data_IF_190919942589
#
_entry.id   IF_190919942589
#
_cell.length_a   1.000
_cell.length_b   1.000
_cell.length_c   1.000
_cell.angle_alpha   90.00
_cell.angle_beta   90.00
_cell.angle_gamma   90.00
#
_symmetry.space_group_name_H-M   'P 1'
#
loop_
_entity.id
_entity.type
_entity.pdbx_description
1 polymer ?
#
# COMPACT_ATOMS: atom_id res chain seq x y z
N UNK A 1 -17.08 10.20 -19.32
CA UNK A 1 -16.68 11.38 -18.05
C UNK A 1 -15.31 11.35 -17.85
N UNK A 2 -14.73 12.60 -17.34
CA UNK A 2 -13.97 12.63 -16.65
C UNK A 2 -12.81 11.36 -15.87
N UNK A 3 -11.97 11.24 -15.96
CA UNK A 3 -11.20 10.15 -14.83
C UNK A 3 -10.99 11.40 -13.95
N UNK A 4 -11.77 10.50 -12.40
CA UNK A 4 -11.21 11.04 -11.55
C UNK A 4 -9.90 11.46 -10.70
N UNK A 5 -9.56 12.49 -10.27
CA UNK A 5 -8.65 13.23 -9.91
C UNK A 5 -7.47 12.04 -8.86
N UNK A 6 -8.64 11.61 -7.94
CA UNK A 6 -8.41 10.14 -6.68
C UNK A 6 -7.45 8.95 -7.33
N UNK A 7 -8.19 8.66 -9.41
CA UNK A 7 -7.09 7.31 -9.59
C UNK A 7 -5.63 7.97 -10.45
N UNK A 8 -5.00 6.66 -9.75
CA UNK A 8 -3.69 7.63 -10.98
C UNK A 8 -3.32 6.00 -11.30
N UNK A 9 -3.60 6.17 -13.16
CA UNK A 9 -3.15 4.81 -13.64
C UNK A 9 -1.48 4.80 -13.72
N UNK A 10 -1.25 3.56 -14.24
CA UNK A 10 -0.27 3.41 -14.52
C UNK A 10 0.00 3.55 -16.39
N UNK A 11 1.42 3.82 -16.41
CA UNK A 11 2.37 4.00 -17.91
C UNK A 11 1.54 2.38 -19.07
N UNK A 12 1.15 3.19 -20.09
CA UNK A 12 1.10 1.71 -20.68
C UNK A 12 2.29 0.59 -20.99
N UNK A 13 3.64 1.13 -20.63
CA UNK A 13 5.07 0.89 -20.90
C UNK A 13 5.69 1.73 -20.15
N UNK A 14 6.59 0.69 -18.82
CA UNK A 14 7.38 1.41 -18.28
C UNK A 14 8.23 2.78 -18.61
N UNK A 15 8.78 3.41 -18.25
CA UNK A 15 9.87 4.63 -18.42
C UNK A 15 11.17 3.29 -18.27
N UNK A 16 12.11 4.27 -18.97
CA UNK A 16 13.64 4.30 -19.19
C UNK A 16 14.24 3.42 -17.74
N UNK A 17 13.28 3.61 -16.52
CA UNK A 17 13.96 3.59 -15.13
C UNK A 17 13.16 2.22 -14.97
N UNK A 18 12.37 1.84 -15.24
CA UNK A 18 11.39 0.40 -14.90
C UNK A 18 9.89 1.14 -14.41
N UNK A 19 9.53 2.54 -14.47
CA UNK A 19 8.90 3.13 -13.63
C UNK A 19 7.11 3.13 -14.51
N UNK A 20 6.35 2.08 -13.64
CA UNK A 20 4.97 2.03 -14.12
C UNK A 20 3.99 3.39 -13.83
N UNK A 21 4.19 3.79 -12.39
CA UNK A 21 3.44 4.40 -11.50
C UNK A 21 4.20 5.50 -10.90
N UNK A 22 4.11 6.27 -10.44
CA UNK A 22 4.38 7.48 -9.70
C UNK A 22 3.65 8.01 -8.75
N UNK A 23 3.85 8.32 -7.46
CA UNK A 23 3.35 9.86 -6.59
C UNK A 23 4.00 10.09 -5.98
N UNK A 24 4.12 11.32 -6.17
CA UNK A 24 5.06 12.33 -5.07
C UNK A 24 3.87 12.92 -3.90
N UNK A 25 4.22 13.37 -2.74
CA UNK A 25 3.01 14.45 -2.27
C UNK A 25 3.01 15.55 -2.95
N UNK A 26 3.90 16.06 -4.05
CA UNK A 26 3.26 17.03 -4.61
C UNK A 26 2.28 17.12 -5.87
N UNK A 27 2.35 15.48 -6.57
CA UNK A 27 1.64 15.50 -7.37
C UNK A 27 -0.18 14.77 -6.75
N UNK A 28 -0.12 14.35 -5.75
CA UNK A 28 -0.99 14.24 -4.85
C UNK A 28 -1.71 15.39 -4.38
N UNK A 29 -0.53 16.46 -3.88
CA UNK A 29 -1.52 17.46 -3.47
C UNK A 29 -1.25 17.35 -1.63
N UNK A 30 -0.64 16.38 -1.32
CA UNK A 30 -0.27 16.51 0.44
C UNK A 30 1.14 16.45 0.79
N UNK A 31 1.69 15.77 1.91
CA UNK A 31 2.77 16.34 2.39
C UNK A 31 3.77 14.67 2.74
N UNK A 32 3.35 14.23 2.79
CA UNK A 32 4.22 12.82 3.18
C UNK A 32 4.22 11.65 2.30
N UNK A 33 3.00 11.26 1.67
CA UNK A 33 2.98 9.85 1.19
C UNK A 33 3.97 9.81 -0.44
N UNK A 34 5.03 8.99 -0.45
CA UNK A 34 5.07 8.88 -1.92
C UNK A 34 5.37 6.93 -2.58
N UNK A 35 5.18 6.93 -3.26
CA UNK A 35 4.48 5.76 -4.18
C UNK A 35 4.92 5.18 -5.21
N UNK A 36 5.74 4.46 -5.70
CA UNK A 36 6.05 4.31 -7.18
C UNK A 36 5.92 2.47 -6.66
N UNK A 37 5.59 1.92 -8.41
CA UNK A 37 5.71 0.93 -8.71
C UNK A 37 6.47 0.78 -10.54
N UNK A 38 8.02 0.20 -9.78
CA UNK A 38 8.80 -0.50 -11.54
C UNK A 38 8.47 -1.83 -11.62
N UNK A 39 9.16 -1.83 -13.06
CA UNK A 39 9.16 -3.75 -13.48
C UNK A 39 10.42 -3.34 -14.09
N UNK A 40 11.34 -4.45 -13.29
CA UNK A 40 12.62 -4.59 -14.08
C UNK A 40 12.47 -6.20 -15.07
N UNK A 41 13.18 -5.89 -15.63
CA UNK A 41 13.58 -7.61 -16.54
C UNK A 41 15.12 -8.12 -15.79
N UNK A 42 14.53 -9.40 -15.85
CA UNK A 42 15.94 -10.33 -15.34
C UNK A 42 17.21 -9.83 -15.77
N UNK A 43 17.88 -9.52 -15.07
CA UNK A 43 19.87 -8.80 -14.77
C UNK A 43 19.19 -7.30 -14.95
N UNK A 44 18.13 -6.60 -14.93
CA UNK A 44 18.26 -5.06 -15.03
C UNK A 44 18.47 -4.49 -13.59
N UNK A 45 18.94 -3.54 -13.45
CA UNK A 45 19.29 -2.87 -11.88
C UNK A 45 18.48 -1.63 -11.72
N UNK A 46 18.23 -0.92 -10.68
CA UNK A 46 17.59 0.41 -10.37
C UNK A 46 18.36 0.44 -8.98
N UNK A 47 18.76 1.59 -8.91
CA UNK A 47 19.23 2.55 -7.87
C UNK A 47 18.59 3.58 -7.65
N UNK A 48 18.42 4.30 -5.88
CA UNK A 48 18.52 5.73 -5.76
C UNK A 48 19.21 6.34 -4.56
N UNK A 49 19.05 7.40 -4.02
CA UNK A 49 19.63 7.55 -2.72
C UNK A 49 18.34 8.08 -2.08
N UNK A 50 18.24 7.91 -1.05
CA UNK A 50 17.02 7.83 0.08
C UNK A 50 16.61 9.69 0.36
N UNK A 51 17.91 9.94 0.49
CA UNK A 51 17.80 11.42 0.86
C UNK A 51 17.29 11.93 1.87
N UNK A 52 15.67 12.88 2.32
CA UNK A 52 15.47 13.15 3.16
C UNK A 52 14.50 12.21 3.34
N UNK A 53 14.04 11.40 2.10
CA UNK A 53 12.84 10.21 3.05
C UNK A 53 13.66 9.10 3.26
N UNK A 54 12.43 8.10 4.20
CA UNK A 54 12.51 6.62 4.49
C UNK A 54 11.76 6.07 3.42
N UNK A 55 12.21 4.49 3.16
CA UNK A 55 11.92 3.84 1.84
C UNK A 55 11.49 2.56 2.55
N UNK A 56 10.43 1.98 1.95
CA UNK A 56 9.98 0.53 1.94
C UNK A 56 10.01 -0.39 0.78
N UNK A 57 10.88 -1.27 0.06
CA UNK A 57 10.98 -1.52 -0.90
C UNK A 57 9.98 -2.96 -0.76
N UNK A 58 8.88 -3.08 -1.38
CA UNK A 58 7.86 -4.25 -1.32
C UNK A 58 8.44 -5.03 -2.49
N UNK A 59 8.60 -6.67 -2.55
CA UNK A 59 8.66 -7.54 -3.32
C UNK A 59 7.18 -7.68 -4.06
N UNK A 60 6.62 -7.20 -4.66
CA UNK A 60 5.19 -7.71 -5.22
C UNK A 60 5.12 -8.70 -5.93
N UNK A 61 6.12 -8.75 -6.63
CA UNK A 61 6.28 -10.33 -7.56
C UNK A 61 8.03 -10.44 -8.18
N UNK A 62 8.16 -11.91 -8.02
CA UNK A 62 9.80 -11.94 -8.48
C UNK A 62 10.81 -11.96 -7.31
N UNK A 63 12.36 -11.94 -7.79
CA UNK A 63 13.23 -12.63 -7.32
C UNK A 63 14.15 -11.27 -7.52
N UNK A 64 14.90 -10.55 -6.17
CA UNK A 64 15.65 -9.63 -6.08
C UNK A 64 17.11 -9.87 -5.60
N UNK A 65 18.49 -9.23 -5.87
CA UNK A 65 19.53 -8.85 -4.73
C UNK A 65 19.04 -7.66 -4.41
N UNK A 66 19.15 -7.13 -3.16
CA UNK A 66 19.22 -5.68 -2.74
C UNK A 66 20.05 -5.11 -1.54
N UNK A 67 20.69 -4.12 -1.52
CA UNK A 67 22.00 -3.67 -1.37
C UNK A 67 21.36 -2.22 -0.91
N UNK A 68 22.32 -1.64 0.03
CA UNK A 68 22.11 -0.64 0.72
C UNK A 68 23.40 0.11 1.06
N UNK A 69 24.12 1.28 1.70
CA UNK A 69 25.37 1.43 1.90
C UNK A 69 26.11 0.39 2.43
N UNK A 70 25.41 -0.39 3.66
CA UNK A 70 25.98 -0.84 5.04
C UNK A 70 25.48 -2.11 4.73
N UNK A 71 24.46 -2.32 3.86
CA UNK A 71 24.11 -4.08 3.95
C UNK A 71 23.72 -4.76 2.51
N UNK A 72 23.13 -5.95 2.48
CA UNK A 72 23.28 -6.50 1.28
C UNK A 72 22.34 -7.82 1.40
N UNK A 73 21.47 -7.80 0.88
CA UNK A 73 20.44 -9.30 0.74
C UNK A 73 20.46 -9.76 -0.57
N UNK A 74 20.95 -11.34 -0.31
CA UNK A 74 20.54 -11.95 -1.74
C UNK A 74 19.67 -12.54 -2.00
N UNK A 75 19.21 -12.71 -3.01
CA UNK A 75 18.24 -13.96 -3.89
C UNK A 75 16.94 -13.86 -2.92
N UNK A 76 16.57 -12.34 -2.27
CA UNK A 76 15.33 -12.50 -1.84
C UNK A 76 13.98 -12.51 -2.41
N UNK A 77 12.43 -12.85 -2.38
CA UNK A 77 11.36 -12.67 -2.84
C UNK A 77 11.23 -14.28 -2.85
N UNK A 78 9.31 -14.34 -3.37
CA UNK A 78 9.81 -16.11 -3.11
C UNK A 78 8.04 -16.09 -3.98
N UNK A 79 6.93 -14.97 -3.67
CA UNK A 79 6.10 -15.10 -4.71
C UNK A 79 6.32 -14.44 -6.21
N UNK A 80 5.73 -15.02 -7.11
CA UNK A 80 5.57 -14.56 -8.33
C UNK A 80 4.46 -13.91 -9.18
N UNK A 81 3.44 -13.66 -8.42
CA UNK A 81 2.36 -13.22 -7.68
C UNK A 81 1.42 -13.06 -6.72
N UNK A 82 1.03 -11.44 -6.47
CA UNK A 82 0.76 -11.60 -5.20
C UNK A 82 -0.26 -12.39 -5.04
N UNK A 83 -1.09 -12.52 -5.35
CA UNK A 83 -2.74 -13.87 -5.41
C UNK A 83 -1.72 -15.06 -4.92
N UNK A 84 -0.75 -15.22 -4.96
CA UNK A 84 -0.47 -16.73 -3.73
C UNK A 84 -0.74 -16.30 -2.89
N UNK A 85 -0.86 -15.63 -2.30
CA UNK A 85 -1.27 -15.39 -0.88
C UNK A 85 -0.18 -15.25 0.01
N UNK A 86 1.17 -15.67 -0.13
CA UNK A 86 2.01 -15.65 0.63
C UNK A 86 2.34 -14.14 0.94
N UNK A 87 2.95 -13.88 2.25
CA UNK A 87 3.93 -12.45 2.50
C UNK A 87 4.92 -11.91 1.62
N UNK A 88 5.19 -10.82 1.61
CA UNK A 88 6.22 -10.70 0.95
C UNK A 88 7.81 -10.13 1.62
N UNK A 89 8.66 -10.11 0.80
CA UNK A 89 9.63 -9.94 1.17
C UNK A 89 9.81 -8.63 1.06
N UNK A 90 10.62 -7.33 1.82
CA UNK A 90 10.59 -6.66 1.75
C UNK A 90 11.75 -5.68 2.53
N UNK A 91 12.12 -4.63 2.21
CA UNK A 91 13.57 -4.12 2.71
C UNK A 91 13.23 -2.70 3.29
N UNK A 92 13.69 -2.27 4.29
CA UNK A 92 13.17 -0.82 4.74
C UNK A 92 14.50 -0.21 4.32
N UNK A 93 14.59 0.75 4.11
CA UNK A 93 16.04 1.68 4.08
C UNK A 93 15.49 3.05 4.64
N UNK A 94 16.41 3.79 5.36
CA UNK A 94 16.46 4.78 6.43
C UNK A 94 16.56 5.94 5.52
N UNK A 95 16.48 7.19 5.71
CA UNK A 95 16.89 8.36 5.16
C UNK A 95 18.33 8.48 5.63
N UNK A 96 19.02 9.42 4.17
CA UNK A 96 20.40 9.60 4.36
C UNK A 96 20.89 8.29 3.84
N UNK A 97 21.05 7.27 3.04
CA UNK A 97 21.07 6.08 2.89
C UNK A 97 21.16 5.70 1.28
N UNK A 98 21.18 4.93 0.44
CA UNK A 98 20.77 4.72 -0.37
C UNK A 98 20.61 2.60 -0.73
N UNK A 99 19.73 2.66 -2.29
CA UNK A 99 19.32 1.38 -2.53
C UNK A 99 19.83 1.01 -3.77
N UNK A 100 20.24 -0.26 -4.13
CA UNK A 100 20.12 -1.05 -5.11
C UNK A 100 19.92 -1.84 -5.83
N UNK A 101 18.58 -2.10 -6.63
CA UNK A 101 18.17 -3.11 -6.68
C UNK A 101 18.07 -4.08 -8.01
N UNK A 102 18.90 -5.19 -7.81
CA UNK A 102 19.19 -6.46 -9.28
C UNK A 102 18.12 -7.06 -9.14
N UNK A 103 17.00 -7.44 -9.87
CA UNK A 103 16.15 -8.17 -10.81
C UNK A 103 17.10 -9.68 -10.86
N UNK A 104 16.71 -10.59 -10.09
CA UNK A 104 16.96 -12.30 -10.86
C UNK A 104 15.86 -12.69 -11.56
N UNK A 105 14.67 -12.15 -11.42
CA UNK A 105 13.56 -12.69 -12.49
C UNK A 105 13.16 -11.60 -12.59
N UNK A 106 11.82 -11.45 -14.21
CA UNK A 106 11.00 -10.50 -13.92
C UNK A 106 10.44 -10.19 -12.59
N UNK A 107 10.66 -8.67 -12.27
CA UNK A 107 10.09 -8.55 -11.07
C UNK A 107 9.44 -7.30 -11.04
N UNK A 108 8.63 -6.50 -10.32
CA UNK A 108 7.57 -5.83 -9.73
C UNK A 108 7.96 -5.80 -8.54
N UNK A 109 7.91 -4.30 -8.21
CA UNK A 109 8.73 -3.45 -6.98
C UNK A 109 8.01 -2.44 -6.74
N UNK A 110 7.03 -2.63 -5.28
CA UNK A 110 6.75 -1.37 -5.15
C UNK A 110 7.53 -0.61 -3.84
N UNK A 111 7.84 0.45 -4.30
CA UNK A 111 8.68 1.54 -3.36
C UNK A 111 7.94 2.49 -2.84
N UNK A 112 7.58 2.22 -1.31
CA UNK A 112 6.53 3.32 -0.91
C UNK A 112 7.49 3.94 0.21
N UNK A 113 7.30 5.61 0.08
CA UNK A 113 7.98 6.66 1.04
C UNK A 113 7.57 7.46 1.97
N UNK A 114 8.02 8.18 3.16
CA UNK A 114 7.87 9.22 3.67
C UNK A 114 8.80 9.58 4.17
N UNK A 115 9.04 11.18 5.08
CA UNK A 115 9.87 11.77 5.42
C UNK A 115 10.87 10.90 6.59
N UNK A 116 11.95 10.85 6.69
CA UNK A 116 12.85 9.73 7.31
C UNK A 116 12.89 11.13 8.35
N UNK A 117 13.54 10.96 9.72
CA UNK A 117 13.72 11.88 11.24
C UNK A 117 15.23 10.92 11.49
N UNK A 118 15.95 9.90 10.81
CA UNK A 118 17.09 9.30 10.84
C UNK A 118 16.96 8.28 12.72
N UNK A 119 18.04 7.75 13.59
CA UNK A 119 17.97 6.83 13.90
C UNK A 119 17.55 5.43 13.21
N UNK A 120 17.15 4.88 12.35
CA UNK A 120 16.99 3.77 12.16
C UNK A 120 17.89 2.93 10.94
N UNK A 121 18.18 1.83 11.19
CA UNK A 121 18.87 1.06 10.53
C UNK A 121 17.70 -0.01 9.61
N UNK A 122 18.66 0.13 7.70
CA UNK A 122 18.17 -0.52 7.16
C UNK A 122 18.58 -2.14 7.54
N UNK A 123 16.90 -2.80 6.95
CA UNK A 123 16.80 -4.01 7.59
C UNK A 123 15.43 -4.82 6.76
N UNK A 124 15.99 -6.21 6.48
CA UNK A 124 15.04 -7.04 5.27
C UNK A 124 13.52 -7.34 6.51
N UNK A 125 12.58 -7.31 6.07
CA UNK A 125 11.39 -7.89 6.60
C UNK A 125 11.20 -9.07 5.60
N UNK A 126 11.49 -10.27 6.75
CA UNK A 126 10.84 -11.58 5.99
C UNK A 126 9.50 -11.80 5.79
N UNK A 127 9.03 -12.96 5.18
CA UNK A 127 7.67 -13.33 5.42
C UNK A 127 7.42 -14.26 6.86
N UNK A 128 8.14 -14.50 7.66
CA UNK A 128 7.96 -14.68 8.65
C UNK A 128 7.96 -13.33 9.80
N UNK A 129 8.53 -12.38 9.26
CA UNK A 129 7.96 -11.52 10.72
C UNK A 129 6.88 -10.24 10.05
N UNK A 130 6.51 -10.62 9.06
CA UNK A 130 4.99 -10.12 8.46
C UNK A 130 3.88 -10.76 9.56
N UNK A 131 2.81 -9.92 10.01
CA UNK A 131 2.05 -10.39 10.57
C UNK A 131 0.62 -10.24 9.83
N UNK A 132 0.46 -11.93 10.02
CA UNK A 132 -0.80 -12.42 9.41
C UNK A 132 -1.95 -12.51 9.99
N UNK A 133 -3.12 -11.57 9.78
CA UNK A 133 -4.24 -11.73 10.24
C UNK A 133 -5.07 -11.74 9.17
N UNK A 134 -6.23 -12.64 9.63
CA UNK A 134 -7.92 -12.91 9.34
C UNK A 134 -8.71 -11.59 9.73
N UNK A 135 -9.72 -10.85 9.00
CA UNK A 135 -9.98 -9.89 9.97
C UNK A 135 -11.69 -9.79 9.03
N UNK A 136 -12.90 -9.43 9.73
CA UNK A 136 -13.87 -9.65 9.86
C UNK A 136 -14.80 -11.04 9.83
N UNK A 137 -16.13 -10.97 9.33
CA UNK A 137 -16.47 -12.57 8.39
C UNK A 137 -17.53 -12.30 7.76
N UNK A 138 -18.03 -12.95 7.39
CA UNK A 138 -18.32 -13.72 5.95
C UNK A 138 -18.13 -12.55 4.99
N UNK A 139 -19.40 -12.09 4.42
CA UNK A 139 -18.37 -10.53 3.23
C UNK A 139 -17.90 -9.66 3.79
N UNK A 140 -17.28 -9.90 4.55
CA UNK A 140 -16.68 -8.50 5.07
C UNK A 140 -15.12 -9.47 5.29
N UNK A 141 -14.88 -10.70 5.43
CA UNK A 141 -13.61 -11.40 5.70
C UNK A 141 -12.70 -11.18 4.57
N UNK A 142 -10.89 -10.54 5.19
CA UNK A 142 -10.19 -10.29 4.22
C UNK A 142 -9.10 -11.04 5.04
N UNK A 143 -7.85 -11.05 4.46
CA UNK A 143 -6.74 -11.58 4.81
C UNK A 143 -5.55 -10.30 4.77
N UNK A 144 -4.92 -10.22 5.40
CA UNK A 144 -4.21 -8.94 5.47
C UNK A 144 -2.87 -9.04 6.18
N UNK A 145 -1.55 -8.68 5.73
CA UNK A 145 -0.26 -9.19 6.04
C UNK A 145 0.11 -7.81 6.37
N UNK A 146 0.71 -7.60 7.81
CA UNK A 146 1.20 -6.47 8.13
C UNK A 146 2.87 -6.17 7.82
N UNK A 147 3.10 -5.62 6.91
CA UNK A 147 4.54 -5.22 6.27
C UNK A 147 5.36 -4.86 7.32
N UNK A 148 4.99 -3.58 7.30
CA UNK A 148 5.92 -2.34 8.12
C UNK A 148 4.29 -1.77 9.77
N UNK A 149 3.72 -1.87 10.24
CA UNK A 149 3.22 -1.69 11.22
C UNK A 149 3.89 -0.64 12.10
N UNK A 150 2.60 -0.26 13.15
CA UNK A 150 3.14 0.68 14.02
C UNK A 150 4.25 -0.10 15.09
N UNK A 151 4.10 -0.82 15.37
CA UNK A 151 5.06 -1.47 16.82
C UNK A 151 6.33 -1.97 15.85
N UNK A 152 6.31 -2.04 14.43
CA UNK A 152 7.64 -2.02 14.23
C UNK A 152 8.51 -0.88 13.92
N UNK A 153 9.90 -0.95 14.00
CA UNK A 153 10.46 0.65 13.99
C UNK A 153 10.56 1.18 12.47
N UNK A 154 10.05 2.64 12.34
CA UNK A 154 10.29 3.19 11.12
C UNK A 154 9.84 4.69 11.59
N UNK A 155 10.17 5.80 11.18
CA UNK A 155 10.13 6.61 11.57
C UNK A 155 8.15 7.53 11.07
N UNK A 156 8.01 7.38 9.74
CA UNK A 156 6.74 7.60 9.65
C UNK A 156 5.75 6.16 8.66
N UNK A 157 6.66 5.54 7.98
CA UNK A 157 5.66 4.66 7.00
C UNK A 157 4.66 3.73 7.76
N UNK A 158 3.84 3.25 7.16
CA UNK A 158 2.81 2.19 7.97
C UNK A 158 2.85 1.54 6.11
N UNK A 159 3.20 -0.15 6.45
CA UNK A 159 3.11 -0.51 4.83
C UNK A 159 1.86 -1.86 5.06
N UNK A 160 0.91 -2.11 4.61
CA UNK A 160 0.45 -3.35 4.98
C UNK A 160 -0.51 -3.67 3.20
N UNK A 161 -0.85 -4.94 3.17
CA UNK A 161 -1.06 -5.44 2.12
C UNK A 161 -2.80 -6.00 2.28
N UNK A 162 -3.49 -6.38 1.65
CA UNK A 162 -4.99 -6.81 1.64
C UNK A 162 -4.95 -7.27 0.83
N UNK A 163 -6.16 -8.85 0.90
CA UNK A 163 -6.71 -9.54 0.18
C UNK A 163 -8.16 -9.69 0.48
N UNK A 164 -9.06 -9.03 -0.52
CA UNK A 164 -10.52 -9.05 -0.95
C UNK A 164 -11.05 -9.81 -1.61
N UNK A 165 -12.02 -11.18 -0.86
CA UNK A 165 -12.21 -12.11 -2.04
C UNK A 165 -13.16 -11.72 -2.65
N UNK A 166 -12.91 -12.53 -4.09
CA UNK A 166 -14.05 -11.53 -4.72
C UNK A 166 -15.83 -11.87 -4.06
N UNK A 167 -16.67 -10.85 -4.52
CA UNK A 167 -17.60 -10.76 -3.67
C UNK A 167 -17.78 -10.05 -2.11
N UNK A 168 -16.79 -9.98 -1.76
CA UNK A 168 -16.47 -9.01 -0.50
C UNK A 168 -16.14 -8.21 0.15
N UNK A 169 -16.45 -7.07 0.51
CA UNK A 169 -15.93 -5.58 1.24
C UNK A 169 -14.87 -5.63 2.32
N UNK A 170 -13.67 -4.94 1.79
CA UNK A 170 -12.70 -4.73 2.79
C UNK A 170 -12.58 -2.97 2.68
N UNK A 171 -11.96 -2.59 3.87
CA UNK A 171 -11.82 -1.17 4.38
C UNK A 171 -13.23 -1.23 4.65
N UNK A 172 -13.87 -1.60 5.57
CA UNK A 172 -15.12 -1.76 5.56
C UNK A 172 -14.83 -2.51 7.13
N UNK A 173 -16.26 -1.95 8.07
CA UNK A 173 -17.04 -0.72 7.76
C UNK A 173 -16.13 0.56 7.83
N UNK A 174 -16.93 1.23 7.15
CA UNK A 174 -16.02 2.48 6.24
C UNK A 174 -15.39 3.01 7.30
N UNK A 175 -14.20 3.48 7.79
CA UNK A 175 -12.99 4.49 8.58
C UNK A 175 -12.45 5.87 7.66
N UNK A 176 -11.99 6.16 8.92
CA UNK A 176 -11.52 7.64 7.96
C UNK A 176 -10.11 7.98 8.94
N UNK A 177 -8.96 8.44 8.64
CA UNK A 177 -7.77 9.08 9.55
C UNK A 177 -7.75 10.15 8.73
N UNK A 178 -8.14 11.29 8.96
CA UNK A 178 -8.17 13.13 8.40
C UNK A 178 -7.79 13.80 9.78
N UNK A 179 -7.86 13.78 10.34
CA UNK A 179 -7.87 14.45 11.38
C UNK A 179 -6.74 14.58 12.60
N UNK A 180 -5.87 15.34 12.77
CA UNK A 180 -5.32 15.72 14.29
C UNK A 180 -5.42 15.92 15.38
N UNK A 181 -6.27 14.41 15.79
CA UNK A 181 -7.02 14.56 16.93
C UNK A 181 -6.71 13.12 17.63
N UNK A 182 -5.49 13.51 17.91
CA UNK A 182 -4.84 12.03 19.01
C UNK A 182 -5.47 12.12 20.58
N UNK A 183 -6.17 11.68 21.10
CA UNK A 183 -6.31 9.94 20.91
C UNK A 183 -7.01 9.56 20.28
N UNK A 184 -7.95 10.48 19.40
CA UNK A 184 -9.17 9.84 19.24
C UNK A 184 -9.27 9.53 17.37
N UNK A 185 -8.48 10.11 17.01
CA UNK A 185 -7.83 10.19 15.20
C UNK A 185 -6.98 10.41 15.08
N UNK A 186 -6.16 9.77 14.03
CA UNK A 186 -4.68 10.22 13.60
C UNK A 186 -5.16 10.89 12.06
N UNK A 187 -4.29 11.86 11.34
CA UNK A 187 -3.67 12.32 10.60
C UNK A 187 -3.21 11.54 9.47
N UNK A 188 -3.51 10.45 8.65
CA UNK A 188 -2.97 10.15 7.61
C UNK A 188 -3.38 9.76 6.54
N UNK A 189 -2.17 9.83 5.27
CA UNK A 189 -2.34 10.22 4.09
C UNK A 189 -2.43 8.86 3.43
N UNK A 190 -3.43 8.46 2.46
CA UNK A 190 -3.04 6.95 2.23
C UNK A 190 -3.28 6.96 0.64
N UNK A 191 -2.01 5.63 0.03
CA UNK A 191 -2.61 5.60 -1.17
C UNK A 191 -2.95 4.23 -1.03
N UNK A 192 -4.05 3.51 -2.00
CA UNK A 192 -4.46 2.40 -2.24
C UNK A 192 -3.84 1.53 -3.70
N UNK A 193 -2.69 1.05 -3.70
CA UNK A 193 -2.11 0.59 -5.32
C UNK A 193 -2.95 -1.06 -5.22
N UNK A 194 -3.49 -1.19 -6.70
CA UNK A 194 -4.53 -2.40 -6.88
C UNK A 194 -4.09 -3.33 -8.05
N UNK A 195 -4.07 -5.02 -7.58
CA UNK A 195 -4.16 -5.52 -8.29
C UNK A 195 -5.51 -6.23 -8.27
N UNK A 196 -6.10 -6.87 -9.68
CA UNK A 196 -7.12 -7.45 -9.37
C UNK A 196 -7.02 -8.84 -10.12
N UNK A 197 -7.43 -9.77 -9.99
CA UNK A 197 -7.35 -11.37 -10.41
C UNK A 197 -8.88 -11.77 -11.01
N UNK A 198 -9.06 -11.97 -12.37
CA UNK A 198 -8.29 -11.70 -13.73
C UNK A 198 -8.00 -10.47 -13.84
N UNK A 199 -7.06 -10.16 -14.37
CA UNK A 199 -6.62 -8.61 -14.51
C UNK A 199 -7.36 -7.63 -15.83
N UNK A 200 -8.68 -8.20 -16.35
CA UNK A 200 -9.52 -7.64 -17.07
C UNK A 200 -10.70 -6.92 -16.22
N UNK A 201 -10.54 -7.33 -14.68
CA UNK A 201 -11.52 -7.41 -13.59
C UNK A 201 -11.50 -5.82 -13.39
N UNK A 202 -12.64 -5.09 -12.31
CA UNK A 202 -12.18 -4.09 -11.55
C UNK A 202 -12.42 -4.13 -9.75
N UNK A 203 -12.48 -3.36 -8.86
CA UNK A 203 -13.23 -3.11 -7.60
C UNK A 203 -13.87 -1.90 -7.70
N UNK A 204 -14.69 -1.57 -6.74
CA UNK A 204 -15.38 -0.14 -6.63
C UNK A 204 -14.47 0.14 -5.34
N UNK A 205 -13.95 1.47 -5.53
CA UNK A 205 -14.18 2.25 -4.22
C UNK A 205 -14.49 3.46 -4.07
N UNK A 206 -15.67 3.60 -2.64
CA UNK A 206 -15.72 4.97 -2.66
C UNK A 206 -15.12 5.69 -1.57
N UNK A 207 -14.86 6.38 -1.88
CA UNK A 207 -14.46 8.44 -0.84
C UNK A 207 -15.18 8.92 -0.64
N UNK A 208 -15.32 9.09 0.61
CA UNK A 208 -16.65 10.06 0.73
C UNK A 208 -16.20 11.08 2.37
N UNK A 209 -17.10 12.08 2.51
CA UNK A 209 -16.84 12.76 3.78
C UNK A 209 -17.76 12.70 4.38
N UNK A 210 -17.90 13.16 5.89
CA UNK A 210 -19.15 13.44 6.69
C UNK A 210 -19.66 14.67 5.68
N UNK A 211 -19.25 15.66 5.26
CA UNK A 211 -20.03 16.60 5.12
C UNK A 211 -20.50 16.82 3.07
N UNK A 212 -19.70 15.45 2.71
CA UNK A 212 -19.94 15.38 1.30
C UNK A 212 -19.39 16.44 0.74
N UNK A 213 -18.13 17.07 1.03
CA UNK A 213 -17.08 17.83 -0.09
C UNK A 213 -16.48 17.13 -0.51
N UNK A 214 -16.44 15.60 -0.69
CA UNK A 214 -15.80 14.58 -1.32
C UNK A 214 -17.13 13.54 -0.84
N UNK A 215 -17.26 12.78 -2.43
CA UNK A 215 -18.18 11.66 -2.65
C UNK A 215 -18.03 11.24 -3.97
N UNK A 216 -17.11 10.38 -4.15
CA UNK A 216 -16.71 9.77 -5.44
C UNK A 216 -16.73 8.06 -5.45
N UNK A 217 -17.51 7.55 -6.12
CA UNK A 217 -17.34 6.32 -6.47
C UNK A 217 -16.68 6.01 -7.51
N UNK A 218 -15.70 5.15 -7.29
CA UNK A 218 -14.57 4.70 -8.23
C UNK A 218 -14.81 3.27 -8.82
N UNK A 219 -14.31 3.36 -10.02
CA UNK A 219 -13.99 1.90 -10.93
C UNK A 219 -12.55 1.83 -10.81
N UNK A 220 -12.28 1.35 -10.22
CA UNK A 220 -10.87 0.47 -10.07
C UNK A 220 -10.11 -0.65 -10.83
N UNK A 221 -9.25 -0.71 -11.50
CA UNK A 221 -9.06 -1.60 -12.58
C UNK A 221 -7.16 -1.98 -11.82
N UNK A 222 -6.82 -3.19 -12.63
CA UNK A 222 -5.77 -3.65 -12.38
C UNK A 222 -4.37 -2.63 -12.71
N UNK A 223 -3.11 -2.72 -11.53
CA UNK A 223 -2.34 -1.60 -11.76
C UNK A 223 -2.52 -0.31 -11.60
N UNK A 224 -3.84 0.25 -10.96
CA UNK A 224 -4.30 1.63 -10.67
C UNK A 224 -3.80 1.71 -9.45
N UNK A 225 -3.62 3.43 -8.78
CA UNK A 225 -3.83 3.78 -7.86
C UNK A 225 -4.85 4.34 -7.30
N UNK A 226 -5.29 4.36 -5.81
CA UNK A 226 -6.22 5.67 -5.35
C UNK A 226 -5.31 6.27 -4.46
N UNK A 227 -5.66 7.72 -4.26
CA UNK A 227 -5.11 8.87 -3.41
C UNK A 227 -6.66 8.43 -2.45
N UNK A 228 -6.27 8.49 -1.26
CA UNK A 228 -7.23 9.06 -0.01
C UNK A 228 -6.28 10.14 0.60
N UNK A 229 -6.92 11.40 0.23
CA UNK A 229 -6.62 12.47 1.23
C UNK A 229 -7.15 12.96 2.58
N UNK A 230 -9.02 12.59 2.97
CA UNK A 230 -9.71 11.93 3.71
C UNK A 230 -11.30 11.54 3.67
N UNK A 231 -11.89 11.39 4.36
CA UNK A 231 -12.57 10.65 4.28
C UNK A 231 -13.01 9.09 4.09
N UNK A 232 -14.39 8.62 4.64
CA UNK A 232 -14.14 7.12 4.35
C UNK A 232 -13.92 6.61 3.21
N UNK A 233 -13.10 5.79 3.28
CA UNK A 233 -12.81 4.64 1.74
C UNK A 233 -13.20 3.13 1.62
N UNK A 234 -14.09 2.82 1.72
CA UNK A 234 -14.56 1.25 1.77
C UNK A 234 -13.99 0.77 0.55
N UNK A 235 -13.70 -0.36 0.01
CA UNK A 235 -13.60 -1.34 -1.41
C UNK A 235 -14.35 -2.39 -1.32
N UNK A 236 -14.92 -2.49 -2.44
CA UNK A 236 -15.80 -3.84 -3.02
C UNK A 236 -15.27 -4.49 -4.08
N UNK A 237 -14.92 -5.51 -3.94
CA UNK A 237 -14.63 -6.89 -5.14
C UNK A 237 -15.79 -7.04 -5.62
N UNK A 238 -16.10 -7.39 -6.58
CA UNK A 238 -17.27 -7.94 -7.71
C UNK A 238 -16.78 -9.56 -7.44
N UNK A 239 -18.26 -10.13 -7.75
CA UNK A 239 -17.82 -11.71 -7.89
C UNK A 239 -17.29 -11.91 -9.18
N UNK A 240 -16.64 -13.14 -8.73
CA UNK A 240 -15.59 -13.68 -9.78
C UNK A 240 -14.49 -12.24 -10.29
N UNK A 241 -14.17 -11.52 -9.47
CA UNK A 241 -12.78 -10.57 -9.29
C UNK A 241 -11.99 -10.73 -8.09
N UNK A 242 -10.93 -11.13 -7.26
CA UNK A 242 -10.54 -11.20 -6.83
C UNK A 242 -9.33 -9.93 -6.49
N UNK A 243 -9.68 -8.88 -5.23
CA UNK A 243 -8.86 -7.79 -5.04
C UNK A 243 -8.10 -7.75 -4.16
N UNK A 244 -6.71 -7.50 -4.36
CA UNK A 244 -5.41 -7.27 -3.76
C UNK A 244 -5.33 -5.64 -3.57
N UNK A 245 -4.69 -5.09 -2.67
CA UNK A 245 -3.99 -3.69 -2.59
C UNK A 245 -3.40 -3.56 -1.51
N UNK A 246 -1.71 -2.95 -1.99
CA UNK A 246 -1.03 -2.21 -1.24
C UNK A 246 -1.48 -1.02 -0.78
N UNK A 247 -1.53 -0.72 0.49
CA UNK A 247 -1.66 0.85 1.54
C UNK A 247 0.04 1.00 1.73
N UNK A 248 -0.13 2.20 1.63
CA UNK A 248 1.07 3.25 2.36
C UNK A 248 0.25 4.20 2.89
N UNK A 249 0.72 4.58 4.07
CA UNK A 249 0.18 5.67 5.43
C UNK A 249 1.68 5.91 5.29
N UNK A 250 1.29 7.53 5.82
CA UNK A 250 1.95 8.09 6.33
C UNK A 250 1.38 9.70 7.05
N UNK A 251 1.92 10.24 7.85
CA UNK A 251 0.74 11.66 8.76
C UNK A 251 2.00 12.48 9.88
N UNK A 252 1.58 13.43 10.43
CA UNK A 252 2.92 14.24 11.29
C UNK A 252 2.82 13.33 12.53
N UNK A 253 2.28 12.46 13.22
CA UNK A 253 2.85 11.01 13.89
C UNK A 253 2.28 9.99 13.57
N UNK A 254 2.52 9.26 13.61
CA UNK A 254 3.14 7.77 13.04
C UNK A 254 2.33 6.62 14.09
N UNK A 255 1.03 6.82 14.11
CA UNK A 255 -0.02 6.29 14.48
C UNK A 255 -1.29 6.29 13.52
N UNK A 256 -1.63 4.46 13.98
CA UNK A 256 -3.39 4.06 13.15
C UNK A 256 -3.98 3.79 13.99
N UNK A 257 -4.42 5.37 13.89
CA UNK A 257 -6.20 5.43 15.27
C UNK A 257 -6.80 6.11 13.67
N UNK A 258 -8.05 5.01 13.65
CA UNK A 258 -8.70 5.31 12.79
C UNK A 258 -10.58 5.57 13.32
N UNK A 259 -11.51 6.35 12.66
CA UNK A 259 -12.72 6.30 13.16
C UNK A 259 -13.59 6.15 12.36
N UNK A 260 -14.45 4.73 12.62
CA UNK A 260 -15.70 4.42 11.92
C UNK A 260 -16.57 5.32 11.61
N UNK A 261 -17.51 5.00 10.38
CA UNK A 261 -18.82 5.76 9.72
C UNK A 261 -19.86 5.16 10.80
N UNK A 262 -20.04 6.43 11.76
CA UNK A 262 -21.18 6.30 13.40
C UNK A 262 -22.34 5.41 12.42
N UNK A 263 -23.17 5.51 11.34
CA UNK A 263 -24.08 5.16 10.58
C UNK A 263 -23.75 3.60 10.40
N UNK A 264 -22.54 2.84 10.36
CA UNK A 264 -22.13 1.63 10.06
C UNK A 264 -21.31 1.06 11.22
N UNK A 265 -21.10 1.64 12.07
CA UNK A 265 -20.57 1.35 13.31
C UNK A 265 -20.70 -0.53 14.23
N UNK A 266 -22.01 -0.23 13.88
CA UNK A 266 -22.78 -1.89 13.87
C UNK A 266 -22.16 -3.01 13.64
N UNK A 267 -22.03 -3.09 12.38
CA UNK A 267 -20.92 -4.00 11.52
C UNK A 267 -19.75 -4.43 12.17
N UNK A 268 -19.23 -4.02 13.06
CA UNK A 268 -18.11 -4.38 13.59
C UNK A 268 -18.38 -5.33 14.40
N UNK A 269 -19.51 -5.54 15.41
CA UNK A 269 -19.71 -6.41 15.85
C UNK A 269 -20.83 -7.81 15.02
N UNK A 270 -20.41 -8.71 15.37
CA UNK A 270 -20.67 -10.03 14.36
C UNK A 270 -22.08 -10.53 15.04
N UNK A 271 -23.04 -10.53 13.77
CA UNK A 271 -24.69 -11.13 14.62
C UNK A 271 -24.33 -12.46 15.14
N UNK A 272 -25.58 -12.01 16.60
CA UNK A 272 -25.61 -13.71 17.17
C UNK A 272 -26.24 -14.43 16.01
N UNK A 273 -25.96 -15.70 15.81
CA UNK A 273 -26.83 -16.65 14.80
C UNK A 273 -27.75 -16.92 15.69
#
# INVERSE_FOLDING_TARGET
MSQSQLIVAPAAVPDDEGSLLSITPESAGWSHVGFQVIQLAEGQTFHRETGELEVCLVLLSGKANVRTEKQEWLEIGQRMNVFEGIPPFSVYVPNDDSYEVQALTKLELAICSAPGRGNHLARLITPEQVGVEKRGYGNIERQIHNILPEQEPADSLLVVEVFTPNGHWSSYPPHKHDQDDLPNESLLEETYYFRIQPENGFAIQRVYSDDCSIDETLVVKDGQAVLVHKGYHPVSAPPGYDCYYLNVMAGPVRTWKFHNDPDHEWIMTKPSK
#
